data_IF_106902208469
#
_entry.id   IF_106902208469
#
_cell.length_a   1.000
_cell.length_b   1.000
_cell.length_c   1.000
_cell.angle_alpha   90.00
_cell.angle_beta   90.00
_cell.angle_gamma   90.00
#
_symmetry.space_group_name_H-M   'P 1'
#
loop_
_entity.id
_entity.type
_entity.pdbx_description
1 polymer ?
#
# COMPACT_ATOMS: atom_id res chain seq x y z
N UNK A 1 4.03 -22.78 -11.72
CA UNK A 1 2.28 -22.95 -11.76
C UNK A 1 2.37 -21.06 -11.56
N UNK A 2 3.51 -20.14 -11.41
CA UNK A 2 3.17 -18.54 -11.29
C UNK A 2 2.27 -18.00 -12.30
N UNK A 3 2.39 -18.90 -13.84
CA UNK A 3 2.75 -18.73 -15.13
C UNK A 3 1.04 -18.96 -15.03
N UNK A 4 0.07 -19.31 -14.88
CA UNK A 4 -1.30 -19.82 -14.82
C UNK A 4 -2.10 -18.79 -14.69
N UNK A 5 -1.38 -17.69 -13.66
CA UNK A 5 -1.99 -16.53 -13.74
C UNK A 5 -1.50 -15.55 -14.02
N UNK A 6 -0.12 -15.35 -14.59
CA UNK A 6 0.85 -14.01 -14.59
C UNK A 6 0.95 -14.79 -16.31
N UNK A 7 1.23 -13.28 -16.96
CA UNK A 7 1.58 -13.18 -18.01
C UNK A 7 3.24 -13.41 -17.96
N UNK A 8 3.77 -12.64 -17.55
CA UNK A 8 5.34 -12.61 -17.06
C UNK A 8 5.52 -12.01 -15.48
N UNK A 9 6.84 -12.67 -15.22
CA UNK A 9 7.22 -12.70 -13.74
C UNK A 9 8.79 -12.23 -13.95
N UNK A 10 9.01 -11.61 -12.73
CA UNK A 10 9.93 -10.63 -12.72
C UNK A 10 10.63 -11.27 -11.38
N UNK A 11 11.97 -11.72 -11.18
CA UNK A 11 11.96 -11.88 -9.66
C UNK A 11 13.75 -11.57 -9.62
N UNK A 12 13.58 -10.58 -8.58
CA UNK A 12 14.81 -9.87 -8.09
C UNK A 12 15.24 -10.78 -6.94
N UNK A 13 16.66 -10.87 -6.89
CA UNK A 13 17.12 -11.96 -5.72
C UNK A 13 18.71 -11.57 -5.48
N UNK A 14 18.59 -11.24 -3.73
CA UNK A 14 19.79 -10.56 -3.57
C UNK A 14 20.46 -12.29 -2.74
N UNK A 15 21.58 -12.56 -2.40
CA UNK A 15 21.75 -13.60 -1.77
C UNK A 15 23.56 -13.25 -1.18
N UNK A 16 23.79 -12.86 0.11
CA UNK A 16 24.52 -12.30 1.15
C UNK A 16 25.98 -12.36 0.38
N UNK A 17 26.14 -13.71 -0.39
CA UNK A 17 27.65 -13.95 -1.31
C UNK A 17 27.59 -13.68 -2.38
N UNK A 18 27.16 -12.94 -2.70
CA UNK A 18 26.78 -12.74 -4.74
C UNK A 18 25.92 -10.98 -4.60
N UNK A 19 25.85 -10.72 -5.90
CA UNK A 19 24.89 -9.40 -6.06
C UNK A 19 23.75 -9.67 -6.68
N UNK A 20 23.10 -8.34 -6.71
CA UNK A 20 21.80 -8.69 -6.89
C UNK A 20 21.54 -8.60 -8.58
N UNK A 21 20.45 -9.69 -8.85
CA UNK A 21 19.76 -10.16 -10.05
C UNK A 21 18.68 -9.84 -10.04
N UNK A 22 17.93 -9.71 -11.16
CA UNK A 22 16.87 -9.64 -12.00
C UNK A 22 16.85 -10.60 -12.90
N UNK A 23 16.28 -11.52 -12.59
CA UNK A 23 15.56 -12.55 -13.74
C UNK A 23 14.06 -12.32 -14.25
N UNK A 24 14.31 -12.34 -15.07
CA UNK A 24 12.58 -12.01 -15.63
C UNK A 24 12.21 -13.68 -17.00
N UNK A 25 11.11 -13.34 -16.90
CA UNK A 25 10.53 -14.76 -18.10
C UNK A 25 8.80 -14.75 -18.42
N UNK A 26 8.42 -14.82 -19.69
CA UNK A 26 7.01 -14.89 -20.13
C UNK A 26 6.82 -15.87 -20.43
N UNK A 27 7.06 -17.08 -19.75
CA UNK A 27 6.88 -18.27 -20.16
C UNK A 27 7.40 -19.05 -21.50
N UNK A 28 7.67 -18.20 -22.59
CA UNK A 28 8.26 -18.76 -23.81
C UNK A 28 8.71 -19.68 -23.98
N UNK A 29 9.89 -20.12 -23.16
CA UNK A 29 11.18 -21.10 -23.55
C UNK A 29 12.30 -20.29 -23.15
N UNK A 30 12.17 -18.97 -22.84
CA UNK A 30 13.20 -17.99 -22.82
C UNK A 30 12.73 -17.50 -21.48
N UNK A 31 14.47 -16.89 -20.90
CA UNK A 31 14.75 -16.01 -19.76
C UNK A 31 15.90 -15.38 -20.07
N UNK A 32 15.76 -13.89 -19.17
CA UNK A 32 16.99 -13.35 -19.17
C UNK A 32 17.45 -13.24 -17.90
N UNK A 33 18.97 -13.15 -17.24
CA UNK A 33 19.53 -12.49 -15.91
C UNK A 33 20.16 -11.45 -16.19
N UNK A 34 19.83 -10.08 -15.27
CA UNK A 34 20.61 -8.93 -15.53
C UNK A 34 21.05 -8.76 -13.92
N UNK A 35 22.09 -7.70 -14.14
CA UNK A 35 22.56 -7.51 -13.03
C UNK A 35 21.41 -6.34 -12.27
N UNK A 36 21.43 -6.02 -10.83
CA UNK A 36 20.59 -4.55 -10.93
C UNK A 36 21.18 -3.48 -10.22
N UNK A 37 22.24 -2.42 -10.85
CA UNK A 37 22.58 -1.82 -9.72
C UNK A 37 21.81 -0.78 -9.44
N UNK A 38 20.57 -0.19 -9.81
CA UNK A 38 19.90 0.64 -9.99
C UNK A 38 18.17 0.48 -9.14
N UNK A 39 18.17 -0.46 -9.42
CA UNK A 39 16.78 -1.25 -8.31
C UNK A 39 17.09 -1.06 -7.02
N UNK A 40 15.48 -1.08 -6.40
CA UNK A 40 15.70 -1.15 -5.23
C UNK A 40 16.31 -2.14 -4.35
N UNK A 41 17.49 -1.48 -3.82
CA UNK A 41 18.63 -2.75 -2.99
C UNK A 41 17.74 -3.51 -1.75
N UNK A 42 18.01 -4.77 -2.31
CA UNK A 42 17.39 -5.70 -1.61
C UNK A 42 18.45 -6.09 -0.42
N UNK A 43 18.16 -6.40 1.07
CA UNK A 43 19.31 -6.63 2.31
C UNK A 43 19.88 -7.95 1.92
N UNK A 44 18.96 -8.74 1.82
CA UNK A 44 18.57 -10.21 1.66
C UNK A 44 17.42 -10.56 0.96
N UNK A 45 16.94 -11.97 0.60
CA UNK A 45 16.18 -12.33 0.14
C UNK A 45 15.54 -12.22 -1.56
N UNK A 46 14.30 -12.57 -1.94
CA UNK A 46 14.00 -12.17 -2.84
C UNK A 46 12.56 -11.72 -3.08
N UNK A 47 12.47 -10.66 -4.35
CA UNK A 47 11.29 -10.02 -4.40
C UNK A 47 10.28 -10.96 -5.92
N UNK A 48 9.51 -11.00 -6.00
CA UNK A 48 8.65 -11.77 -6.90
C UNK A 48 7.56 -10.59 -7.35
N UNK A 49 7.69 -10.52 -8.82
CA UNK A 49 6.42 -9.02 -9.88
C UNK A 49 6.05 -9.71 -10.44
N UNK A 50 4.73 -10.57 -10.04
CA UNK A 50 3.76 -10.98 -10.96
C UNK A 50 2.94 -9.64 -11.87
N UNK A 51 3.45 -10.27 -12.99
CA UNK A 51 2.27 -9.44 -13.57
C UNK A 51 1.08 -10.58 -14.25
N UNK A 52 -0.06 -9.73 -13.46
CA UNK A 52 -1.22 -10.72 -13.86
C UNK A 52 -2.02 -10.41 -14.90
N UNK A 53 -2.08 -11.98 -15.54
CA UNK A 53 -3.50 -11.01 -16.87
C UNK A 53 -4.76 -10.58 -16.45
N UNK A 54 -5.25 -10.04 -17.65
CA UNK A 54 -5.89 -9.25 -17.69
C UNK A 54 -7.34 -9.99 -17.17
N UNK A 55 -7.39 -10.87 -16.84
CA UNK A 55 -8.85 -12.30 -16.86
C UNK A 55 -8.49 -12.84 -15.05
N UNK A 56 -7.50 -12.37 -14.18
CA UNK A 56 -6.61 -13.20 -13.36
C UNK A 56 -6.81 -11.57 -12.30
N UNK A 57 -7.47 -10.26 -12.59
CA UNK A 57 -7.44 -9.17 -11.45
C UNK A 57 -7.98 -9.48 -10.41
N UNK A 58 -8.65 -10.69 -10.25
CA UNK A 58 -9.47 -10.94 -9.18
C UNK A 58 -8.60 -11.33 -7.66
N UNK A 59 -7.20 -11.74 -7.95
CA UNK A 59 -6.40 -11.73 -7.03
C UNK A 59 -5.64 -10.11 -6.94
N UNK A 60 -5.63 -9.35 -6.89
CA UNK A 60 -5.81 -8.14 -6.67
C UNK A 60 -6.72 -7.85 -5.74
N UNK A 61 -7.36 -8.36 -5.54
CA UNK A 61 -9.09 -8.35 -4.06
C UNK A 61 -8.68 -8.70 -3.13
N UNK A 62 -8.10 -7.47 -2.04
CA UNK A 62 -8.15 -8.16 -0.62
C UNK A 62 -8.43 -9.50 -0.10
N UNK A 63 -9.95 -9.37 -0.38
CA UNK A 63 -10.86 -10.35 0.33
C UNK A 63 -9.99 -12.03 -0.59
N UNK A 64 -9.63 -11.85 -1.57
CA UNK A 64 -9.50 -12.97 -2.50
C UNK A 64 -8.12 -13.35 -1.54
N UNK A 65 -7.13 -13.10 -1.48
CA UNK A 65 -5.74 -13.08 -1.14
C UNK A 65 -6.08 -13.91 0.40
N UNK A 66 -6.52 -13.19 0.84
CA UNK A 66 -6.94 -13.20 2.60
C UNK A 66 -7.60 -14.70 2.99
N UNK A 67 -8.35 -15.05 1.36
CA UNK A 67 -9.41 -16.64 1.76
C UNK A 67 -7.93 -17.47 1.49
N UNK A 68 -7.11 -17.44 0.48
CA UNK A 68 -6.13 -17.80 -0.40
C UNK A 68 -5.07 -18.00 0.64
N UNK A 69 -4.83 -17.25 1.62
CA UNK A 69 -3.71 -17.43 2.73
C UNK A 69 -3.96 -18.75 3.44
N UNK A 70 -5.84 -17.75 4.07
CA UNK A 70 -6.10 -18.57 5.61
C UNK A 70 -6.56 -20.43 4.74
N UNK A 71 -6.98 -20.79 3.45
CA UNK A 71 -7.44 -22.10 2.86
C UNK A 71 -5.80 -22.64 2.92
N UNK A 72 -4.64 -21.71 2.60
CA UNK A 72 -3.25 -22.98 2.10
C UNK A 72 -2.35 -22.62 2.96
N UNK A 73 -2.12 -21.46 3.59
CA UNK A 73 -0.83 -20.78 4.06
C UNK A 73 -1.11 -20.35 6.12
N UNK A 74 -2.28 -20.91 6.54
CA UNK A 74 -2.35 -20.35 7.69
C UNK A 74 -1.34 -20.56 8.95
N UNK A 75 -0.66 -21.59 8.50
CA UNK A 75 -0.19 -22.43 9.91
C UNK A 75 0.97 -22.44 9.25
N UNK A 76 1.56 -21.61 8.15
CA UNK A 76 3.11 -20.79 8.14
C UNK A 76 3.72 -20.67 9.23
N UNK A 77 4.97 -20.70 9.60
CA UNK A 77 5.62 -21.08 11.27
C UNK A 77 5.51 -19.39 11.22
N UNK A 78 6.43 -18.90 9.56
CA UNK A 78 6.72 -17.18 9.44
C UNK A 78 6.03 -16.38 9.74
N UNK A 79 5.57 -14.88 9.66
CA UNK A 79 4.56 -13.94 9.79
C UNK A 79 4.47 -13.56 8.46
N UNK A 80 3.03 -13.85 7.48
CA UNK A 80 2.52 -13.75 6.42
C UNK A 80 1.84 -12.21 6.58
N UNK A 81 2.66 -10.76 6.41
CA UNK A 81 2.09 -9.68 5.91
C UNK A 81 1.62 -9.57 4.86
N UNK A 82 0.36 -8.72 4.60
CA UNK A 82 -0.63 -8.06 3.20
C UNK A 82 -0.37 -6.69 3.94
N UNK A 83 0.36 -6.09 2.86
CA UNK A 83 0.23 -5.02 2.64
C UNK A 83 -1.30 -4.24 1.97
N UNK A 84 -2.43 -3.64 3.21
CA UNK A 84 -3.82 -2.85 2.79
C UNK A 84 -3.88 -1.52 2.57
N UNK A 85 -4.58 -1.22 1.90
CA UNK A 85 -5.01 0.36 1.35
C UNK A 85 -5.91 0.68 3.00
N UNK A 86 -6.35 1.70 3.61
CA UNK A 86 -7.13 1.95 4.69
C UNK A 86 -7.47 3.53 4.10
N UNK A 87 -8.50 3.89 4.56
CA UNK A 87 -9.22 5.03 4.26
C UNK A 87 -8.93 5.63 6.48
N UNK A 88 -8.52 6.75 6.91
CA UNK A 88 -8.65 7.48 7.67
C UNK A 88 -9.12 9.02 7.44
N UNK A 89 -9.97 9.64 8.38
CA UNK A 89 -9.80 10.92 8.56
C UNK A 89 -9.29 11.47 9.45
N UNK A 90 -8.20 12.48 8.76
CA UNK A 90 -7.46 13.48 9.77
C UNK A 90 -8.26 14.77 9.86
N UNK A 91 -8.17 15.51 10.71
CA UNK A 91 -8.33 16.56 11.54
C UNK A 91 -7.63 17.64 11.36
N UNK A 92 -7.33 18.67 9.81
CA UNK A 92 -6.30 19.49 9.55
C UNK A 92 -6.42 20.52 10.98
N UNK A 93 -5.00 20.47 11.53
CA UNK A 93 -4.25 21.66 12.47
C UNK A 93 -4.80 23.22 11.69
N UNK A 94 -4.70 24.10 12.23
CA UNK A 94 -4.81 25.68 11.81
C UNK A 94 -3.90 25.85 10.60
N UNK A 95 -3.19 25.35 10.91
CA UNK A 95 -1.50 24.89 9.98
C UNK A 95 -1.29 24.95 8.53
N UNK A 96 -1.68 23.95 8.61
CA UNK A 96 -1.96 22.88 7.32
C UNK A 96 -3.29 23.41 6.46
N UNK A 97 -4.38 24.24 7.36
CA UNK A 97 -5.79 24.68 6.44
C UNK A 97 -4.86 26.39 5.52
N UNK A 98 -3.67 26.56 5.92
CA UNK A 98 -3.51 28.00 5.63
C UNK A 98 -2.52 26.89 4.31
N UNK A 99 -1.66 26.38 4.46
CA UNK A 99 -0.67 26.14 3.55
C UNK A 99 -1.81 25.63 2.13
N UNK A 100 -2.77 24.55 2.35
CA UNK A 100 -3.75 24.02 1.04
C UNK A 100 -4.60 25.64 0.39
N UNK A 101 -4.75 26.82 0.95
CA UNK A 101 -5.32 28.15 0.42
C UNK A 101 -4.26 28.46 -0.49
N UNK A 102 -2.93 28.48 -0.03
CA UNK A 102 -2.18 29.14 -0.55
C UNK A 102 -1.41 28.20 -2.01
N UNK A 103 -1.54 27.23 -1.71
CA UNK A 103 -1.74 26.23 -3.07
C UNK A 103 -3.02 26.58 -3.63
N UNK A 104 -3.60 26.81 -3.41
CA UNK A 104 -4.74 26.71 -4.01
C UNK A 104 -4.79 28.17 -5.12
N UNK A 105 -4.90 28.91 -4.36
CA UNK A 105 -4.42 30.34 -4.99
C UNK A 105 -3.13 30.54 -6.00
N UNK A 106 -2.45 29.70 -5.69
CA UNK A 106 -1.17 30.08 -7.11
C UNK A 106 -1.24 29.15 -7.98
N UNK A 107 -2.31 28.22 -7.90
CA UNK A 107 -2.76 27.44 -8.95
C UNK A 107 -3.96 28.35 -9.89
N UNK A 108 -4.79 28.82 -8.86
CA UNK A 108 -5.85 29.61 -10.07
C UNK A 108 -5.34 30.99 -10.69
N UNK A 109 -3.58 31.46 -9.90
CA UNK A 109 -3.29 32.19 -10.76
C UNK A 109 -2.29 32.19 -11.54
N UNK A 110 -1.82 30.43 -11.66
CA UNK A 110 -1.08 29.89 -12.98
C UNK A 110 -1.73 30.09 -14.09
N UNK A 111 -3.25 30.06 -14.06
CA UNK A 111 -4.29 29.84 -15.05
C UNK A 111 -4.78 30.92 -15.65
N UNK A 112 -4.70 31.72 -15.01
CA UNK A 112 -4.88 33.27 -15.37
C UNK A 112 -4.13 34.15 -16.17
N UNK A 113 -4.01 33.42 -17.46
CA UNK A 113 -2.81 34.68 -18.55
C UNK A 113 -4.34 35.28 -19.36
N UNK A 114 -4.14 36.69 -19.32
CA UNK A 114 -4.67 37.40 -20.47
C UNK A 114 -6.00 38.21 -20.09
N UNK A 115 -5.88 39.41 -20.57
CA UNK A 115 -7.01 40.68 -20.83
C UNK A 115 -7.88 41.25 -19.61
N UNK A 116 -7.08 42.65 -19.57
CA UNK A 116 -7.70 43.68 -19.44
C UNK A 116 -8.80 44.26 -17.77
N UNK A 117 -8.32 45.37 -17.69
CA UNK A 117 -8.99 46.64 -16.52
C UNK A 117 -10.66 46.89 -16.54
N UNK A 118 -10.90 47.45 -15.26
CA UNK A 118 -10.31 47.93 -14.20
C UNK A 118 -11.56 47.88 -12.85
N UNK A 119 -11.25 47.77 -12.01
CA UNK A 119 -11.44 48.73 -10.49
C UNK A 119 -12.69 49.17 -10.20
N UNK A 120 -13.68 48.10 -9.32
CA UNK A 120 -14.35 49.68 -8.12
C UNK A 120 -14.03 49.00 -6.81
N UNK A 121 -13.47 50.39 -5.95
CA UNK A 121 -13.22 50.30 -4.72
C UNK A 121 -14.98 50.25 -3.72
N UNK A 122 -15.18 49.51 -3.17
CA UNK A 122 -16.33 50.01 -2.02
C UNK A 122 -15.64 49.30 -0.69
N UNK A 123 -15.51 50.43 0.39
CA UNK A 123 -14.82 50.22 1.94
C UNK A 123 -16.15 49.51 2.90
N UNK A 124 -15.08 48.70 3.88
CA UNK A 124 -15.63 49.02 5.13
C UNK A 124 -17.35 48.82 5.76
N UNK A 125 -17.61 47.32 6.17
CA UNK A 125 -17.75 47.90 7.82
C UNK A 125 -18.17 46.17 8.70
N UNK A 126 -17.70 46.04 9.52
CA UNK A 126 -18.18 45.47 10.66
C UNK A 126 -19.15 44.09 10.46
N UNK A 127 -18.59 42.90 11.38
CA UNK A 127 -18.82 42.31 12.56
C UNK A 127 -18.66 40.93 12.87
N UNK A 128 -18.47 40.98 14.33
CA UNK A 128 -18.13 39.32 14.89
C UNK A 128 -19.35 38.55 14.21
N UNK A 129 -18.55 37.22 14.34
CA UNK A 129 -19.45 36.07 14.06
C UNK A 129 -18.28 35.21 14.24
N UNK A 130 -18.48 34.63 15.57
CA UNK A 130 -18.38 33.13 15.87
C UNK A 130 -18.90 32.48 15.38
N UNK A 131 -17.93 32.01 14.08
CA UNK A 131 -18.19 31.03 13.29
C UNK A 131 -17.36 29.77 13.63
N UNK A 132 -17.44 28.64 14.55
CA UNK A 132 -17.14 27.33 14.79
C UNK A 132 -16.60 26.53 13.45
N UNK A 133 -15.08 27.23 13.29
CA UNK A 133 -14.36 26.39 12.10
C UNK A 133 -15.05 24.82 12.53
N UNK A 134 -15.58 24.54 11.65
CA UNK A 134 -15.96 23.06 11.17
C UNK A 134 -14.80 22.58 10.58
N UNK A 135 -13.46 22.41 11.08
CA UNK A 135 -12.16 21.92 10.79
C UNK A 135 -12.25 21.14 9.30
N UNK A 136 -12.33 21.03 8.04
CA UNK A 136 -12.36 20.55 7.22
C UNK A 136 -11.79 18.71 7.60
N UNK A 137 -12.44 17.95 7.12
CA UNK A 137 -11.82 16.66 7.65
C UNK A 137 -11.50 16.38 5.76
N UNK A 138 -10.45 16.06 5.72
CA UNK A 138 -9.68 15.38 4.60
C UNK A 138 -9.18 13.95 4.86
N UNK A 139 -9.78 12.97 3.56
CA UNK A 139 -9.82 11.40 3.72
C UNK A 139 -8.13 11.19 3.06
N UNK A 140 -7.65 10.66 4.16
CA UNK A 140 -6.14 10.60 3.68
C UNK A 140 -5.78 8.51 3.74
N UNK A 141 -5.58 8.26 2.28
CA UNK A 141 -5.01 7.06 2.36
C UNK A 141 -4.30 6.65 2.74
N UNK A 142 -3.52 5.54 3.27
CA UNK A 142 -2.42 5.19 4.13
C UNK A 142 -2.50 3.72 3.79
N UNK A 143 -1.43 2.86 3.18
CA UNK A 143 -0.91 1.63 3.73
C UNK A 143 -0.65 0.93 4.86
N UNK A 144 -0.89 0.02 5.30
CA UNK A 144 -0.58 -0.70 6.66
C UNK A 144 -0.48 -2.30 6.74
N UNK A 145 0.54 -2.89 6.83
CA UNK A 145 0.84 -3.83 6.96
C UNK A 145 -0.33 -4.95 8.04
N UNK A 146 -1.12 -6.16 7.53
CA UNK A 146 -1.83 -6.67 8.09
C UNK A 146 -1.53 -7.93 8.25
N UNK A 147 -1.36 -8.91 9.47
CA UNK A 147 -0.64 -10.26 9.54
C UNK A 147 -2.00 -10.93 9.41
N UNK A 148 -1.94 -12.40 8.65
CA UNK A 148 -2.96 -12.93 8.11
C UNK A 148 -2.72 -14.18 9.14
N UNK A 149 -1.99 -14.92 9.52
CA UNK A 149 -1.50 -15.99 10.26
C UNK A 149 -1.16 -16.13 11.70
N UNK A 150 -1.97 -15.39 11.93
CA UNK A 150 -1.54 -15.37 12.86
C UNK A 150 -1.98 -16.47 14.52
N UNK A 151 -2.70 -17.63 14.08
CA UNK A 151 -3.13 -18.76 14.57
C UNK A 151 -1.94 -20.02 14.87
N UNK A 152 -1.23 -20.46 15.25
CA UNK A 152 0.07 -21.29 15.10
C UNK A 152 -0.85 -22.59 15.38
N UNK A 153 -0.15 -23.37 14.92
CA UNK A 153 -0.51 -25.04 15.00
C UNK A 153 -0.23 -25.22 16.61
N UNK A 154 -1.15 -26.43 16.89
CA UNK A 154 -1.39 -26.79 17.90
C UNK A 154 -0.41 -28.24 17.65
N UNK A 155 -0.41 -28.93 17.00
CA UNK A 155 0.57 -30.20 17.09
C UNK A 155 1.41 -30.44 16.61
N UNK A 156 2.14 -28.56 16.42
CA UNK A 156 3.75 -28.63 17.11
C UNK A 156 4.34 -28.78 17.84
N UNK A 157 3.25 -28.46 19.09
CA UNK A 157 3.98 -28.26 20.81
C UNK A 157 3.41 -29.44 21.13
N UNK A 158 4.45 -29.85 22.25
CA UNK A 158 4.38 -31.28 23.17
C UNK A 158 2.16 -31.51 23.83
N UNK A 159 2.08 -32.30 23.92
CA UNK A 159 0.32 -32.33 24.12
C UNK A 159 0.16 -31.69 25.37
N UNK A 160 1.40 -32.07 26.76
CA UNK A 160 1.29 -31.83 27.98
C UNK A 160 1.07 -30.09 28.41
N UNK A 161 1.91 -29.44 26.73
CA UNK A 161 1.94 -27.84 27.26
C UNK A 161 0.50 -27.18 26.28
N UNK A 162 -0.29 -27.69 26.08
CA UNK A 162 -1.70 -27.22 25.82
C UNK A 162 -2.64 -27.31 26.76
N UNK A 163 -3.16 -26.38 26.94
CA UNK A 163 -4.12 -25.79 28.02
C UNK A 163 -5.64 -26.06 26.81
N UNK A 164 -6.59 -26.59 27.76
CA UNK A 164 -7.75 -26.91 27.74
C UNK A 164 -8.12 -25.39 26.70
N UNK A 165 -7.92 -24.43 27.45
CA UNK A 165 -8.94 -23.11 26.69
C UNK A 165 -8.02 -22.73 24.78
N UNK A 166 -6.48 -23.02 25.34
CA UNK A 166 -5.42 -22.94 23.26
C UNK A 166 -6.00 -23.82 22.68
N UNK A 167 -6.90 -25.12 23.45
CA UNK A 167 -7.11 -26.04 22.19
C UNK A 167 -8.48 -25.55 21.84
N UNK A 168 -9.45 -24.60 23.00
CA UNK A 168 -10.80 -23.96 22.29
C UNK A 168 -11.08 -23.22 21.74
N UNK A 169 -9.45 -22.28 21.56
CA UNK A 169 -9.56 -20.98 21.16
C UNK A 169 -8.78 -21.32 19.49
N UNK A 170 -8.44 -22.73 19.67
CA UNK A 170 -8.25 -23.15 17.88
C UNK A 170 -8.86 -23.40 17.10
#
# INVERSE_FOLDING_TARGET
>A
SSYLIADKVVVTSRHNDDEQYVWESSAGGLFTIRLDPIGEHLGRGTKIVLHLKEDQLEYCEEKRIKEIVKKHSQFIGYPIKLLVQKEREKELSDDEEDIEKEVKEENEKKEGGDEDEPKVEDVEDSDEKKETKTRKKIKENYYEDEELNKTKPLWMRSPEDISHEEYGEF
#
